data_IF_523062273040
#
_entry.id   IF_523062273040
#
_cell.length_a   1.000
_cell.length_b   1.000
_cell.length_c   1.000
_cell.angle_alpha   90.00
_cell.angle_beta   90.00
_cell.angle_gamma   90.00
#
_symmetry.space_group_name_H-M   'P 1'
#
loop_
_entity.id
_entity.type
_entity.pdbx_description
1 polymer ?
#
# COMPACT_ATOMS: atom_id res chain seq x y z
N UNK A 1 0.67 -4.24 -29.58
CA UNK A 1 1.07 -5.35 -28.41
C UNK A 1 1.61 -4.76 -27.34
N UNK A 2 0.14 -5.29 -26.77
CA UNK A 2 0.46 -4.19 -25.25
C UNK A 2 1.52 -4.99 -24.21
N UNK A 3 2.26 -4.35 -23.68
CA UNK A 3 3.11 -4.64 -22.58
C UNK A 3 2.05 -5.09 -21.05
N UNK A 4 2.24 -6.19 -20.64
CA UNK A 4 1.45 -6.40 -19.77
C UNK A 4 2.04 -5.50 -18.47
N UNK A 5 1.06 -5.59 -17.61
CA UNK A 5 1.05 -4.43 -16.22
C UNK A 5 2.54 -5.11 -16.05
N UNK A 6 3.51 -4.16 -15.01
CA UNK A 6 4.75 -3.93 -14.77
C UNK A 6 3.81 -4.70 -13.09
N UNK A 7 4.25 -5.99 -12.23
CA UNK A 7 3.87 -6.17 -11.49
C UNK A 7 4.16 -5.74 -10.07
N UNK A 8 3.80 -5.31 -9.09
CA UNK A 8 3.88 -5.00 -7.69
C UNK A 8 4.47 -6.41 -7.49
N UNK A 9 5.54 -5.96 -6.16
CA UNK A 9 5.83 -7.03 -6.02
C UNK A 9 5.31 -8.26 -5.20
N UNK A 10 5.06 -9.62 -5.72
CA UNK A 10 4.11 -10.07 -4.77
C UNK A 10 4.40 -10.67 -3.56
N UNK A 11 3.39 -10.38 -2.50
CA UNK A 11 3.90 -11.06 -0.75
C UNK A 11 4.80 -12.15 -1.33
N UNK A 12 5.25 -12.47 -0.07
CA UNK A 12 6.50 -13.57 -0.12
C UNK A 12 5.58 -14.21 1.20
N UNK A 13 5.61 -15.38 1.12
CA UNK A 13 5.42 -16.30 2.29
C UNK A 13 6.51 -17.35 3.15
N UNK A 14 7.72 -17.11 3.70
CA UNK A 14 8.48 -18.03 4.02
C UNK A 14 8.18 -18.89 5.13
N UNK A 15 8.87 -20.33 5.22
CA UNK A 15 8.72 -21.34 6.01
C UNK A 15 9.89 -20.99 6.92
N UNK A 16 9.91 -21.42 8.33
CA UNK A 16 10.62 -20.59 9.32
C UNK A 16 11.53 -21.86 9.27
N UNK A 17 11.14 -23.44 9.11
CA UNK A 17 12.17 -24.74 9.07
C UNK A 17 11.80 -24.73 7.23
N UNK A 18 13.09 -24.95 6.90
CA UNK A 18 13.57 -25.42 5.20
C UNK A 18 14.16 -23.99 4.44
N UNK A 19 13.87 -22.89 5.23
CA UNK A 19 14.08 -21.75 4.37
C UNK A 19 13.47 -21.51 2.66
N UNK A 20 12.24 -22.18 2.72
CA UNK A 20 11.57 -21.98 1.54
C UNK A 20 10.74 -20.81 1.59
N UNK A 21 10.89 -20.51 0.43
CA UNK A 21 9.72 -18.92 -0.16
C UNK A 21 9.33 -19.35 -0.90
N UNK A 22 7.61 -18.61 -0.79
CA UNK A 22 6.84 -18.64 -2.29
C UNK A 22 6.44 -17.45 -2.18
N UNK A 23 6.42 -17.02 -3.69
CA UNK A 23 5.74 -15.41 -3.83
C UNK A 23 4.54 -16.08 -3.98
N UNK A 24 3.40 -15.08 -3.34
CA UNK A 24 1.87 -15.26 -3.81
C UNK A 24 1.47 -14.01 -4.63
N UNK A 25 1.92 -14.94 -6.29
CA UNK A 25 1.94 -14.34 -7.27
C UNK A 25 0.27 -14.58 -7.77
N UNK A 26 0.13 -15.30 -7.13
CA UNK A 26 -1.53 -15.81 -7.72
C UNK A 26 -2.73 -15.30 -6.96
N UNK A 27 -4.07 -15.35 -7.26
CA UNK A 27 -5.38 -14.93 -6.90
C UNK A 27 -5.39 -16.01 -5.80
N UNK A 28 -4.71 -17.35 -5.83
CA UNK A 28 -5.01 -18.22 -4.72
C UNK A 28 -3.68 -18.90 -4.55
N UNK A 29 -3.33 -18.84 -3.30
CA UNK A 29 -2.52 -19.90 -2.80
C UNK A 29 -2.87 -20.92 -1.72
N UNK A 30 -3.05 -22.23 -2.16
CA UNK A 30 -2.98 -23.28 -1.21
C UNK A 30 -2.16 -24.01 -0.24
N UNK A 31 -2.11 -23.89 1.37
CA UNK A 31 -0.81 -24.76 1.60
C UNK A 31 -1.15 -26.21 2.52
N UNK A 32 -0.41 -26.93 2.77
CA UNK A 32 -0.89 -27.97 2.99
C UNK A 32 0.62 -29.21 2.66
N UNK A 33 0.15 -30.69 3.41
CA UNK A 33 1.13 -31.57 3.17
C UNK A 33 1.32 -31.95 2.06
N UNK A 34 0.19 -31.96 0.81
CA UNK A 34 0.28 -33.28 -0.35
C UNK A 34 0.99 -31.93 -1.12
N UNK A 35 1.86 -32.60 -1.81
CA UNK A 35 2.16 -32.37 -3.34
C UNK A 35 1.49 -31.29 -4.04
N UNK A 36 -0.13 -31.25 -4.32
CA UNK A 36 -0.40 -30.51 -5.06
C UNK A 36 -1.18 -29.34 -4.56
N UNK A 37 -0.58 -29.15 -3.54
CA UNK A 37 -0.39 -27.57 -2.48
C UNK A 37 0.67 -26.85 -3.17
N UNK A 38 0.20 -25.50 -3.65
CA UNK A 38 1.72 -24.39 -3.95
C UNK A 38 2.46 -24.76 -3.50
N UNK A 39 2.15 -24.33 -1.58
CA UNK A 39 3.58 -24.38 -0.53
C UNK A 39 2.93 -25.80 0.21
N UNK A 40 4.08 -26.83 0.09
CA UNK A 40 3.92 -28.04 0.31
C UNK A 40 4.89 -27.92 1.94
N UNK A 41 3.87 -28.16 3.28
CA UNK A 41 4.69 -28.41 4.10
C UNK A 41 5.13 -29.70 5.04
N UNK A 42 5.96 -30.46 5.01
CA UNK A 42 6.59 -31.73 5.79
C UNK A 42 6.46 -32.37 6.57
N UNK A 43 5.39 -31.63 7.54
CA UNK A 43 5.19 -31.76 8.61
C UNK A 43 3.37 -32.67 8.94
N UNK A 44 3.67 -34.13 9.54
CA UNK A 44 2.28 -34.89 9.62
C UNK A 44 0.97 -34.00 10.36
N UNK A 45 1.47 -33.27 11.45
CA UNK A 45 0.53 -32.42 11.92
C UNK A 45 -0.19 -31.51 11.19
N UNK A 46 0.18 -31.02 9.75
CA UNK A 46 -0.43 -30.62 8.59
C UNK A 46 -1.68 -30.83 8.16
N UNK A 47 -2.41 -30.57 7.77
CA UNK A 47 -3.39 -31.61 7.24
C UNK A 47 -3.11 -31.58 5.49
N UNK A 48 -3.76 -32.23 4.91
CA UNK A 48 -3.27 -32.23 3.22
C UNK A 48 -3.91 -31.15 2.58
N UNK A 49 -4.49 -30.44 2.57
CA UNK A 49 -5.13 -29.34 2.29
C UNK A 49 -5.32 -28.63 3.86
N UNK A 50 -4.62 -27.21 3.67
CA UNK A 50 -5.15 -26.72 5.22
C UNK A 50 -5.59 -25.51 5.96
N UNK A 51 -4.50 -24.79 5.06
CA UNK A 51 -5.38 -23.24 4.56
C UNK A 51 -5.10 -22.73 3.32
N UNK A 52 -5.64 -21.81 3.19
CA UNK A 52 -5.84 -21.06 1.83
C UNK A 52 -5.27 -19.64 1.92
N UNK A 53 -4.42 -18.95 1.02
CA UNK A 53 -4.01 -17.28 1.10
C UNK A 53 -5.01 -17.24 -0.04
N UNK A 54 -5.96 -15.79 -0.23
CA UNK A 54 -6.47 -15.57 -1.56
C UNK A 54 -6.21 -13.86 -0.97
N UNK A 55 -5.58 -13.44 -3.00
CA UNK A 55 -5.50 -11.93 -3.03
C UNK A 55 -6.75 -11.13 -3.61
N UNK A 56 -7.12 -10.90 -2.55
CA UNK A 56 -8.26 -9.30 -2.89
C UNK A 56 -7.87 -8.32 -2.76
N UNK A 57 -8.59 -7.62 -3.20
CA UNK A 57 -7.91 -5.77 -3.69
C UNK A 57 -8.19 -5.11 -2.99
N UNK A 58 -8.00 -5.19 -1.24
CA UNK A 58 -7.77 -5.04 -0.12
C UNK A 58 -6.45 -5.32 0.44
N UNK A 59 -5.88 -6.69 -0.26
CA UNK A 59 -5.02 -7.05 0.68
C UNK A 59 -5.04 -8.80 0.14
N UNK A 60 -3.97 -9.69 1.15
CA UNK A 60 -3.95 -10.67 1.54
C UNK A 60 -4.82 -11.30 2.52
N UNK A 61 -5.56 -12.22 2.33
CA UNK A 61 -6.50 -12.93 3.68
C UNK A 61 -6.13 -14.25 3.40
N UNK A 62 -6.23 -14.92 4.46
CA UNK A 62 -6.59 -16.62 4.83
C UNK A 62 -7.75 -17.20 5.61
N UNK A 63 -7.75 -18.34 4.99
CA UNK A 63 -9.17 -19.08 5.48
C UNK A 63 -7.89 -20.51 5.82
N UNK A 64 -8.60 -20.55 7.62
CA UNK A 64 -8.40 -22.78 7.33
C UNK A 64 -9.95 -23.30 6.69
N UNK A 65 -9.10 -23.73 6.12
CA UNK A 65 -10.06 -25.20 4.93
C UNK A 65 -10.42 -26.17 6.09
N UNK A 66 -11.04 -26.33 7.26
CA UNK A 66 -11.54 -27.09 7.78
C UNK A 66 -10.16 -28.38 8.15
N UNK A 67 -9.23 -28.02 8.66
CA UNK A 67 -7.70 -28.36 8.96
C UNK A 67 -7.83 -29.14 10.45
N UNK A 68 -7.55 -29.96 10.82
CA UNK A 68 -7.57 -30.96 12.03
C UNK A 68 -6.94 -30.43 13.06
N UNK A 69 -5.60 -29.44 12.96
CA UNK A 69 -4.81 -29.06 14.11
C UNK A 69 -5.52 -27.32 14.24
N UNK A 70 -6.13 -26.52 13.08
CA UNK A 70 -6.37 -25.59 12.92
C UNK A 70 -5.00 -24.52 12.56
N UNK A 71 -5.32 -23.45 12.13
CA UNK A 71 -4.47 -22.17 11.40
C UNK A 71 -4.26 -21.07 12.84
N UNK A 72 -3.51 -20.39 13.31
CA UNK A 72 -3.37 -19.69 13.67
C UNK A 72 -2.45 -18.83 12.98
N UNK A 73 -2.99 -16.99 13.34
CA UNK A 73 -2.30 -15.85 12.99
C UNK A 73 -1.75 -15.33 14.26
N UNK A 74 -0.50 -14.53 14.35
CA UNK A 74 -0.10 -14.00 15.46
C UNK A 74 -0.23 -14.86 16.82
N UNK A 75 -0.77 -15.98 17.11
CA UNK A 75 -1.11 -16.65 18.28
C UNK A 75 -2.55 -16.64 18.51
N UNK A 76 -3.46 -16.34 17.60
CA UNK A 76 -5.11 -16.44 17.46
C UNK A 76 -5.59 -17.23 16.80
N UNK A 77 -5.75 -18.39 17.23
CA UNK A 77 -6.43 -19.54 16.23
C UNK A 77 -7.71 -19.04 15.82
N UNK A 78 -8.15 -19.36 13.93
CA UNK A 78 -9.16 -18.60 13.07
C UNK A 78 -10.44 -19.91 13.53
N UNK A 79 -11.37 -19.62 13.91
CA UNK A 79 -12.94 -20.13 13.89
C UNK A 79 -13.22 -20.33 12.97
N UNK A 80 -13.77 -21.81 12.45
CA UNK A 80 -14.52 -22.00 11.03
C UNK A 80 -15.36 -21.04 10.14
N UNK A 81 -14.88 -20.94 9.60
CA UNK A 81 -14.53 -20.13 8.09
C UNK A 81 -14.56 -19.15 8.24
N UNK A 82 -13.97 -18.21 9.72
CA UNK A 82 -12.89 -17.26 9.29
C UNK A 82 -11.96 -16.81 8.25
N UNK A 83 -12.14 -15.65 7.84
CA UNK A 83 -11.16 -15.30 7.11
C UNK A 83 -10.53 -13.96 8.18
N UNK A 84 -9.14 -14.00 7.77
CA UNK A 84 -8.13 -13.19 8.17
C UNK A 84 -7.60 -12.33 7.40
N UNK A 85 -7.68 -11.04 7.54
CA UNK A 85 -6.11 -10.34 6.65
C UNK A 85 -5.16 -10.38 7.05
N UNK A 86 -4.14 -10.74 6.44
CA UNK A 86 -2.62 -10.76 6.61
C UNK A 86 -2.10 -9.06 6.52
N UNK A 87 -0.90 -9.04 7.79
CA UNK A 87 -0.18 -7.95 7.36
C UNK A 87 1.03 -8.25 7.13
N UNK A 88 2.26 -7.31 6.81
CA UNK A 88 3.43 -7.78 6.88
C UNK A 88 3.98 -8.13 8.25
N UNK A 89 4.59 -9.21 8.40
CA UNK A 89 5.46 -9.28 9.10
C UNK A 89 4.56 -10.74 10.26
N UNK A 90 2.97 -10.84 9.47
CA UNK A 90 2.05 -11.51 10.41
C UNK A 90 2.74 -13.01 10.64
N UNK A 91 2.58 -13.64 11.20
CA UNK A 91 3.10 -15.14 11.46
C UNK A 91 2.00 -15.92 11.82
N UNK A 92 1.91 -17.04 10.89
CA UNK A 92 0.94 -18.29 10.70
C UNK A 92 1.62 -19.44 10.85
N UNK A 93 0.69 -20.22 11.82
CA UNK A 93 0.87 -21.68 12.67
C UNK A 93 0.06 -22.48 12.19
N UNK A 94 0.69 -23.25 11.62
CA UNK A 94 -0.29 -24.61 10.75
C UNK A 94 0.28 -25.79 11.44
N UNK A 95 -0.45 -26.96 12.03
CA UNK A 95 0.54 -27.70 12.58
C UNK A 95 1.67 -27.30 13.97
N UNK A 96 3.02 -27.92 13.26
CA UNK A 96 3.93 -27.58 14.20
C UNK A 96 4.95 -26.65 13.05
N UNK A 97 4.33 -26.08 12.25
CA UNK A 97 5.41 -24.99 11.14
C UNK A 97 4.41 -23.81 11.32
N UNK A 98 5.84 -22.95 11.60
CA UNK A 98 5.23 -21.66 11.49
C UNK A 98 6.11 -21.20 9.82
N UNK A 99 5.07 -19.82 9.73
CA UNK A 99 5.31 -19.29 8.71
C UNK A 99 5.54 -17.82 8.80
N UNK A 100 6.07 -16.79 7.84
CA UNK A 100 6.15 -15.79 8.11
C UNK A 100 5.27 -15.18 6.57
N UNK A 101 4.03 -14.08 7.08
CA UNK A 101 4.13 -12.75 5.84
C UNK A 101 4.92 -12.09 5.43
N UNK A 102 5.21 -11.57 4.70
CA UNK A 102 6.00 -10.79 3.74
C UNK A 102 5.16 -10.38 2.72
N UNK A 103 4.93 -8.44 3.16
CA UNK A 103 3.93 -8.52 1.76
C UNK A 103 5.14 -7.23 1.36
N UNK A 104 6.30 -6.69 0.52
CA UNK A 104 6.34 -5.97 -0.33
C UNK A 104 5.44 -4.51 -0.34
N UNK A 105 4.91 -4.75 -0.71
CA UNK A 105 3.32 -3.92 -1.21
C UNK A 105 2.61 -3.38 0.58
N UNK A 106 3.21 -3.83 1.56
CA UNK A 106 2.87 -3.26 3.03
C UNK A 106 3.98 -2.79 4.16
N UNK A 107 5.12 -2.81 3.19
CA UNK A 107 5.44 -1.05 3.63
C UNK A 107 5.15 -0.05 2.99
N UNK A 108 3.92 -0.38 1.88
CA UNK A 108 3.48 0.81 1.27
C UNK A 108 2.15 0.40 1.83
N UNK A 109 1.43 -0.58 2.42
CA UNK A 109 -0.14 -0.74 3.17
C UNK A 109 -0.13 -1.00 4.16
N UNK A 110 0.09 -0.23 5.62
CA UNK A 110 0.15 -0.60 6.70
C UNK A 110 -1.63 -0.70 6.80
N UNK A 111 -2.47 -2.20 7.41
CA UNK A 111 -3.56 -2.18 7.69
C UNK A 111 -4.21 -1.31 8.61
N UNK A 112 -4.78 -0.07 8.46
CA UNK A 112 -5.37 0.46 9.49
C UNK A 112 -5.79 2.03 8.85
N UNK A 113 -5.09 2.44 7.61
CA UNK A 113 -5.66 3.52 7.04
C UNK A 113 -6.69 3.81 6.07
N UNK A 114 -7.80 3.92 7.19
CA UNK A 114 -8.39 5.48 6.60
C UNK A 114 -7.88 6.16 6.45
N UNK A 115 -7.63 6.93 5.08
CA UNK A 115 -7.11 8.01 4.90
C UNK A 115 -5.37 7.67 3.98
N UNK A 116 -5.04 6.20 3.13
CA UNK A 116 -4.24 7.00 2.10
C UNK A 116 -5.04 6.78 0.63
N UNK A 117 -4.64 7.93 0.14
CA UNK A 117 -5.03 8.63 -0.77
C UNK A 117 -3.86 8.43 -2.27
N UNK A 118 -4.89 7.10 -3.02
CA UNK A 118 -3.75 7.18 -4.21
C UNK A 118 -4.13 7.61 -5.55
N UNK A 119 -3.32 8.88 -5.96
CA UNK A 119 -3.32 9.30 -7.17
C UNK A 119 -2.05 8.97 -8.36
N UNK A 120 -2.19 7.64 -8.64
CA UNK A 120 -1.20 7.16 -9.47
C UNK A 120 -0.08 8.22 -9.98
N UNK A 121 0.94 7.71 -10.17
CA UNK A 121 1.66 6.93 -9.44
C UNK A 121 2.77 7.98 -8.02
N UNK A 122 1.81 8.43 -7.75
CA UNK A 122 1.74 9.06 -5.79
C UNK A 122 1.23 8.64 -5.07
N UNK A 123 1.90 7.96 -4.09
CA UNK A 123 1.81 6.98 -2.57
C UNK A 123 2.08 8.19 -1.22
N UNK A 124 1.51 8.49 -0.72
CA UNK A 124 1.46 9.53 0.60
C UNK A 124 1.01 8.69 2.01
N UNK A 125 1.88 8.63 2.91
CA UNK A 125 2.24 8.33 4.23
C UNK A 125 1.26 9.49 4.99
N UNK A 126 -0.02 9.73 5.63
CA UNK A 126 -0.24 10.86 6.55
C UNK A 126 0.65 10.43 7.44
N UNK A 127 0.72 9.25 8.15
CA UNK A 127 1.35 9.21 9.58
C UNK A 127 2.63 9.60 9.53
N UNK A 128 3.56 9.33 8.60
CA UNK A 128 4.69 9.85 8.48
C UNK A 128 5.30 10.58 8.35
N UNK A 129 4.27 11.18 7.33
CA UNK A 129 4.53 12.36 6.85
C UNK A 129 5.32 12.22 5.29
N UNK A 130 5.50 10.73 4.86
CA UNK A 130 6.09 10.85 3.47
C UNK A 130 5.44 10.37 2.25
N UNK A 131 6.10 10.86 1.31
CA UNK A 131 5.53 11.02 0.12
C UNK A 131 6.60 9.65 -0.63
N UNK A 132 6.34 9.16 -1.67
CA UNK A 132 6.23 8.05 -2.48
C UNK A 132 6.08 8.29 -4.01
N UNK A 133 6.87 8.24 -5.05
CA UNK A 133 6.78 8.35 -6.60
C UNK A 133 7.61 7.14 -7.58
N UNK A 134 6.73 6.28 -7.63
CA UNK A 134 6.67 4.97 -8.30
C UNK A 134 7.89 4.46 -7.25
N UNK A 135 7.23 4.05 -6.25
CA UNK A 135 8.00 3.76 -5.12
C UNK A 135 9.37 4.47 -4.82
N UNK A 136 9.75 5.55 -5.19
CA UNK A 136 10.98 5.94 -4.75
C UNK A 136 10.54 7.28 -3.59
N UNK A 137 11.02 7.45 -2.54
CA UNK A 137 10.85 8.20 -1.58
C UNK A 137 11.20 9.55 -2.14
N UNK A 138 9.97 10.13 -1.95
CA UNK A 138 9.95 12.14 -2.60
C UNK A 138 10.21 12.68 -1.45
N UNK A 139 11.58 12.84 -0.78
CA UNK A 139 11.93 13.89 0.47
C UNK A 139 10.91 15.27 0.60
N UNK A 140 10.09 15.60 1.17
CA UNK A 140 9.09 16.68 1.24
C UNK A 140 9.22 17.24 2.70
N UNK A 141 9.12 18.99 2.90
CA UNK A 141 8.90 19.27 3.76
C UNK A 141 7.37 19.23 4.04
N UNK A 142 7.22 19.88 5.33
CA UNK A 142 5.68 19.48 5.99
C UNK A 142 4.76 19.88 5.28
N UNK A 143 5.04 21.23 4.86
CA UNK A 143 4.08 21.58 3.87
C UNK A 143 3.97 21.38 2.76
N UNK A 144 4.65 21.20 1.82
CA UNK A 144 4.83 20.52 0.63
C UNK A 144 4.17 18.72 0.53
N UNK A 145 4.13 17.76 1.26
CA UNK A 145 4.16 16.77 1.61
C UNK A 145 2.05 17.70 1.85
N UNK A 146 2.01 18.21 2.65
CA UNK A 146 0.07 18.81 3.30
C UNK A 146 0.28 18.93 2.00
N UNK A 147 0.60 20.45 1.01
CA UNK A 147 -0.10 20.75 -0.55
C UNK A 147 -0.31 19.41 -1.27
N UNK A 148 0.52 18.39 -1.17
CA UNK A 148 0.71 17.42 -2.25
C UNK A 148 -0.74 16.36 -1.84
N UNK A 149 -0.83 16.48 -0.26
CA UNK A 149 -1.76 15.29 0.38
C UNK A 149 -3.30 16.06 -0.29
N UNK A 150 -3.19 17.44 0.41
CA UNK A 150 -4.41 18.24 -0.20
C UNK A 150 -5.24 18.08 -1.34
N UNK A 151 -4.38 18.19 -2.74
CA UNK A 151 -4.38 17.92 -4.08
C UNK A 151 -4.83 16.13 -4.27
N UNK A 152 -3.92 15.14 -4.04
CA UNK A 152 -4.10 13.81 -3.85
C UNK A 152 -5.49 13.26 -3.46
N UNK A 153 -6.35 14.21 -2.31
CA UNK A 153 -7.50 13.62 -2.38
C UNK A 153 -8.71 13.80 -2.93
N UNK A 154 -8.30 15.06 -3.82
CA UNK A 154 -9.45 14.55 -4.79
C UNK A 154 -8.82 14.91 -6.05
N UNK A 155 -8.28 13.64 -6.63
CA UNK A 155 -7.43 13.86 -7.91
C UNK A 155 -7.99 14.38 -9.52
N UNK A 156 -7.74 15.40 -10.40
CA UNK A 156 -7.79 15.66 -11.52
C UNK A 156 -9.12 17.14 -10.71
N UNK A 157 -9.33 17.02 -9.71
CA UNK A 157 -10.42 18.33 -9.24
C UNK A 157 -9.64 19.35 -8.56
N UNK A 158 -10.05 20.87 -9.16
CA UNK A 158 -9.70 22.47 -8.76
C UNK A 158 -9.24 22.42 -7.52
N UNK A 159 -8.81 22.46 -5.98
CA UNK A 159 -8.67 22.88 -5.31
C UNK A 159 -8.63 24.49 -4.98
N UNK A 160 -9.23 25.05 -4.30
CA UNK A 160 -9.04 26.38 -4.40
C UNK A 160 -8.45 27.07 -3.16
N UNK A 161 -7.42 28.29 -3.58
CA UNK A 161 -6.14 28.86 -3.44
C UNK A 161 -7.07 28.74 -1.56
N UNK A 162 -8.09 29.37 -1.13
CA UNK A 162 -8.56 29.30 -0.01
C UNK A 162 -8.37 28.64 0.67
N UNK A 163 -9.07 27.19 0.19
CA UNK A 163 -8.93 26.30 0.49
C UNK A 163 -7.56 24.89 0.90
N UNK A 164 -6.86 25.35 0.07
CA UNK A 164 -5.34 24.87 0.45
C UNK A 164 -4.94 25.75 1.24
N UNK A 165 -4.95 27.29 1.06
CA UNK A 165 -4.67 28.36 2.29
C UNK A 165 -4.96 27.43 3.63
N UNK A 166 -6.30 27.11 4.25
CA UNK A 166 -6.45 26.33 5.43
C UNK A 166 -6.19 25.28 6.21
N UNK A 167 -6.07 24.32 5.09
CA UNK A 167 -5.59 22.90 5.21
C UNK A 167 -4.44 22.64 5.22
N UNK A 168 -3.67 23.22 4.68
CA UNK A 168 -1.94 23.46 4.64
C UNK A 168 -1.27 24.58 5.58
N UNK A 169 -2.03 25.12 5.90
CA UNK A 169 -1.59 26.31 7.55
C UNK A 169 -2.73 26.62 8.01
N UNK A 170 -2.94 25.36 8.98
CA UNK A 170 -4.28 25.46 9.68
C UNK A 170 -4.01 26.35 11.11
N UNK A 171 -2.72 26.76 11.16
CA UNK A 171 -2.45 27.66 12.74
C UNK A 171 -2.34 29.38 11.90
N UNK A 172 -3.08 29.52 11.01
CA UNK A 172 -2.99 30.39 10.04
C UNK A 172 -4.02 31.20 9.99
N UNK A 173 -5.40 30.25 10.43
CA UNK A 173 -6.86 30.29 10.44
C UNK A 173 -7.33 30.83 8.81
N UNK A 174 -6.38 30.29 8.22
CA UNK A 174 -6.93 30.47 6.17
C UNK A 174 -6.35 32.02 5.57
N UNK A 175 -5.53 32.82 6.94
CA UNK A 175 -5.13 34.22 6.22
C UNK A 175 -3.37 33.88 5.30
N UNK A 176 -3.43 33.13 4.54
CA UNK A 176 -2.34 32.83 3.40
C UNK A 176 -2.65 33.45 2.38
N UNK A 177 -1.33 34.34 1.62
CA UNK A 177 -1.47 34.84 0.65
C UNK A 177 -1.36 34.04 -0.49
N UNK A 178 -2.31 34.26 -1.52
CA UNK A 178 -1.99 33.12 -2.69
C UNK A 178 -0.62 33.35 -3.42
N UNK A 179 0.46 34.32 -3.28
CA UNK A 179 2.04 34.24 -3.34
C UNK A 179 2.54 33.04 -2.63
N UNK A 180 2.33 32.52 -1.08
CA UNK A 180 2.69 31.85 -0.55
C UNK A 180 2.64 30.34 -1.24
N UNK A 181 1.28 30.37 -1.54
CA UNK A 181 0.51 29.20 -1.98
C UNK A 181 1.41 28.68 -3.58
N UNK A 182 1.45 29.61 -4.25
CA UNK A 182 2.04 29.73 -5.56
C UNK A 182 3.63 29.43 -5.23
N UNK A 183 4.42 30.05 -4.49
CA UNK A 183 5.55 29.44 -3.99
C UNK A 183 6.05 28.17 -3.36
N UNK A 184 4.52 27.62 -2.57
CA UNK A 184 4.73 26.02 -2.16
C UNK A 184 4.49 25.45 -3.11
N UNK A 185 3.67 25.84 -4.09
CA UNK A 185 3.44 24.80 -5.84
C UNK A 185 4.36 24.34 -6.48
N UNK A 186 5.18 25.51 -6.42
CA UNK A 186 6.28 25.89 -7.43
C UNK A 186 7.76 24.73 -6.68
N UNK A 187 7.68 24.45 -5.58
CA UNK A 187 8.90 23.72 -4.85
C UNK A 187 8.22 22.60 -4.85
N UNK A 188 7.06 22.06 -4.88
CA UNK A 188 6.47 20.79 -5.05
C UNK A 188 6.74 20.12 -6.53
N UNK A 189 6.24 21.08 -7.59
CA UNK A 189 6.52 20.68 -8.53
C UNK A 189 7.93 20.35 -9.41
N UNK A 190 8.80 20.91 -8.62
CA UNK A 190 10.45 20.85 -8.82
C UNK A 190 11.21 19.89 -8.22
N UNK A 191 10.27 19.25 -6.56
CA UNK A 191 10.25 18.20 -6.28
C UNK A 191 9.60 16.83 -6.79
N UNK A 192 8.36 17.30 -7.14
CA UNK A 192 7.95 15.76 -8.31
C UNK A 192 8.65 15.78 -9.58
N UNK A 193 9.21 16.83 -10.50
CA UNK A 193 9.90 16.47 -11.35
C UNK A 193 11.78 16.21 -10.96
N UNK A 194 12.03 16.21 -10.29
CA UNK A 194 13.12 15.67 -10.02
C UNK A 194 13.30 13.85 -9.44
N UNK A 195 12.26 13.62 -9.12
CA UNK A 195 11.29 11.81 -8.50
C UNK A 195 11.35 11.32 -10.02
N UNK A 196 10.41 12.13 -10.53
CA UNK A 196 9.74 11.03 -11.51
C UNK A 196 10.28 11.69 -12.87
N UNK A 197 11.01 12.76 -13.10
CA UNK A 197 11.28 13.07 -14.68
C UNK A 197 10.49 14.12 -14.89
N UNK A 198 10.89 14.07 -16.15
CA UNK A 198 10.14 15.75 -16.97
C UNK A 198 8.42 15.20 -17.33
N UNK A 199 7.96 14.16 -17.49
CA UNK A 199 6.25 13.50 -17.15
C UNK A 199 5.96 14.62 -15.90
N UNK A 200 6.52 14.66 -14.77
CA UNK A 200 6.12 14.56 -13.47
C UNK A 200 5.49 16.40 -13.25
N UNK A 201 6.17 16.97 -14.61
CA UNK A 201 5.83 18.72 -14.93
C UNK A 201 4.37 18.74 -14.98
N UNK A 202 3.64 17.59 -15.95
CA UNK A 202 2.55 17.87 -16.07
C UNK A 202 1.29 17.51 -14.97
N UNK A 203 1.87 16.85 -13.86
CA UNK A 203 1.47 16.55 -12.81
C UNK A 203 0.35 17.52 -11.92
N UNK A 204 1.13 18.66 -11.71
CA UNK A 204 0.88 19.85 -11.18
C UNK A 204 0.21 21.29 -11.50
N UNK A 205 -1.48 20.81 -12.16
CA UNK A 205 -1.94 21.72 -12.88
C UNK A 205 -2.25 22.98 -12.19
N UNK A 206 -2.12 24.25 -12.49
CA UNK A 206 -2.48 25.12 -12.16
C UNK A 206 -3.64 25.90 -13.14
N UNK A 207 -4.96 25.85 -12.33
CA UNK A 207 -5.78 26.68 -12.77
C UNK A 207 -5.72 28.34 -12.38
N UNK A 208 -5.61 29.53 -13.72
CA UNK A 208 -5.61 30.49 -13.33
C UNK A 208 -6.56 31.17 -12.37
N UNK A 209 -6.34 31.88 -11.37
CA UNK A 209 -7.27 32.43 -10.60
C UNK A 209 -8.35 31.67 -9.71
N UNK A 210 -8.22 30.66 -9.72
CA UNK A 210 -8.58 29.03 -9.08
C UNK A 210 -7.52 28.55 -8.09
N UNK A 211 -6.89 27.69 -8.50
CA UNK A 211 -6.15 27.32 -7.35
C UNK A 211 -5.23 26.48 -8.25
N UNK A 212 -5.03 24.57 -7.64
CA UNK A 212 -4.04 23.68 -8.11
C UNK A 212 -5.16 22.00 -8.14
N UNK A 213 -4.58 21.28 -9.46
CA UNK A 213 -5.38 19.92 -9.41
C UNK A 213 -3.90 19.10 -9.50
N UNK A 214 -4.13 18.14 -9.03
CA UNK A 214 -3.04 16.96 -9.13
C UNK A 214 -3.72 15.92 -10.04
N UNK A 215 -2.98 15.91 -11.62
CA UNK A 215 -3.53 14.86 -12.84
C UNK A 215 -2.22 14.11 -12.58
N UNK A 216 -2.35 13.26 -12.32
CA UNK A 216 -1.68 11.76 -11.99
C UNK A 216 -1.92 11.48 -13.37
N UNK A 217 -0.50 10.73 -14.14
CA UNK A 217 -0.91 10.60 -15.60
C UNK A 217 -1.26 9.25 -15.55
N UNK A 218 -2.62 8.85 -16.30
CA UNK A 218 -2.72 7.12 -16.60
C UNK A 218 -2.05 6.45 -17.12
#
# INVERSE_FOLDING_TARGET
MSAPLEQSPPALLTAARGGESLPLGQDRTLIGRVSTCDMVLHDQSVSRRHAEITREASGYIVRDIESSNGTFVNGRRLRPGEAQTLRDGDTLRLGSSDLQFHDAGATLRVPGLSESLSAAPVFLDHQRQEAFVRGQRLPLAPKEFALLAVLADRPGEVRERAEIGRLVWPEYGGEVSDYNIDVLASRLRRRLISAAGPDAESWLVTVKKRGYRLVAAA
#
